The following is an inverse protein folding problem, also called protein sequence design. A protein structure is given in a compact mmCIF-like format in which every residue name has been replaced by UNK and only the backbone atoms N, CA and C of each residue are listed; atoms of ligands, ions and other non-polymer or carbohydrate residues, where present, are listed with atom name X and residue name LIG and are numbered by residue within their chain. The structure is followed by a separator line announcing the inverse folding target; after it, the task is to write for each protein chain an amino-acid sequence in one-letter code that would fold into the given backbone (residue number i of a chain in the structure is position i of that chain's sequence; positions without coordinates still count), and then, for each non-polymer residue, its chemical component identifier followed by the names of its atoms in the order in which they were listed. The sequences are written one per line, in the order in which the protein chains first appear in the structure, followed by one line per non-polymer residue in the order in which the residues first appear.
data_IF_289917441160
#
_entry.id   IF_289917441160
#
_cell.length_a   1.000
_cell.length_b   1.000
_cell.length_c   1.000
_cell.angle_alpha   90.00
_cell.angle_beta   90.00
_cell.angle_gamma   90.00
#
_symmetry.space_group_name_H-M   'P 1'
#
loop_
_entity.id
_entity.type
_entity.pdbx_description
1 polymer ?
#
# COMPACT_ATOMS: atom_id res chain seq x y z
N UNK A 1 -32.03 79.21 -53.12
CA UNK A 1 -32.69 78.12 -52.27
C UNK A 1 -31.72 77.07 -52.19
N UNK A 2 -31.14 76.67 -50.47
CA UNK A 2 -30.84 75.36 -50.20
C UNK A 2 -29.91 74.59 -50.67
N UNK A 3 -28.94 74.00 -50.33
CA UNK A 3 -28.87 73.08 -48.80
C UNK A 3 -26.97 73.18 -48.54
N UNK A 4 -27.06 72.88 -47.77
CA UNK A 4 -25.03 72.50 -47.55
C UNK A 4 -25.13 71.46 -46.26
N UNK A 5 -24.16 70.57 -46.24
CA UNK A 5 -23.67 69.56 -45.93
C UNK A 5 -23.64 69.96 -44.32
N UNK A 6 -23.82 68.74 -43.29
CA UNK A 6 -22.75 68.82 -42.19
C UNK A 6 -22.58 67.25 -42.15
N UNK A 7 -21.70 66.51 -41.89
CA UNK A 7 -21.19 64.86 -40.90
C UNK A 7 -20.86 65.17 -39.38
N UNK A 8 -21.74 63.94 -38.82
CA UNK A 8 -21.35 64.21 -37.78
C UNK A 8 -20.73 62.49 -37.36
N UNK A 9 -19.31 62.40 -37.29
CA UNK A 9 -18.36 61.31 -36.99
C UNK A 9 -18.49 60.72 -35.14
N UNK A 10 -19.05 59.72 -35.04
CA UNK A 10 -19.30 59.13 -33.84
C UNK A 10 -18.40 58.25 -33.13
N UNK A 11 -17.12 58.60 -32.67
CA UNK A 11 -16.41 57.90 -31.73
C UNK A 11 -16.25 57.28 -30.84
N UNK A 12 -17.03 55.97 -30.82
CA UNK A 12 -17.09 54.98 -29.35
C UNK A 12 -14.81 54.37 -28.99
N UNK A 13 -15.32 55.17 -27.53
CA UNK A 13 -14.06 54.95 -26.87
C UNK A 13 -14.75 53.71 -25.52
N UNK A 14 -13.64 52.94 -25.10
CA UNK A 14 -13.77 52.33 -24.35
C UNK A 14 -14.84 50.91 -24.22
N UNK A 15 -14.76 49.68 -23.36
CA UNK A 15 -13.66 49.73 -21.99
C UNK A 15 -12.92 47.79 -22.82
N UNK A 16 -12.11 47.93 -22.79
CA UNK A 16 -11.47 46.11 -23.12
C UNK A 16 -11.49 46.05 -21.61
N UNK A 17 -12.50 45.04 -21.54
CA UNK A 17 -12.46 44.30 -19.99
C UNK A 17 -10.98 42.95 -19.74
N UNK A 18 -10.11 43.09 -19.22
CA UNK A 18 -8.85 42.24 -19.10
C UNK A 18 -9.46 41.72 -17.90
N UNK A 19 -10.08 41.12 -17.79
CA UNK A 19 -10.53 39.47 -16.52
C UNK A 19 -9.58 38.87 -16.78
N UNK A 20 -8.18 39.51 -15.53
CA UNK A 20 -7.12 38.70 -15.43
C UNK A 20 -7.87 37.95 -14.04
N UNK A 21 -7.87 36.54 -14.63
CA UNK A 21 -7.80 35.60 -13.28
C UNK A 21 -6.97 35.61 -12.38
N UNK A 22 -7.18 35.43 -11.48
CA UNK A 22 -6.27 35.52 -10.29
C UNK A 22 -5.73 33.89 -10.14
N UNK A 23 -4.26 34.17 -9.78
CA UNK A 23 -3.78 32.36 -9.45
C UNK A 23 -3.96 32.61 -8.35
N UNK A 24 -4.24 33.57 -6.89
CA UNK A 24 -3.67 34.19 -5.35
C UNK A 24 -4.55 32.74 -5.21
N UNK A 25 -5.51 32.75 -4.86
CA UNK A 25 -6.46 31.47 -4.23
C UNK A 25 -6.09 30.42 -3.48
N UNK A 26 -5.48 29.77 -4.22
CA UNK A 26 -4.69 28.32 -4.50
C UNK A 26 -3.91 28.17 -3.39
N UNK A 27 -2.98 29.22 -4.01
CA UNK A 27 -1.30 29.45 -2.60
C UNK A 27 -1.65 29.56 -1.42
N UNK A 28 -2.71 30.56 -1.37
CA UNK A 28 -3.20 30.74 0.05
C UNK A 28 -3.57 29.72 0.82
N UNK A 29 -4.76 28.77 0.39
CA UNK A 29 -4.88 27.62 0.89
C UNK A 29 -3.60 26.63 0.67
N UNK A 30 -2.88 26.40 0.15
CA UNK A 30 -1.86 25.48 0.09
C UNK A 30 -0.55 26.21 1.21
N UNK A 31 -0.21 27.00 1.77
CA UNK A 31 0.12 27.33 2.72
C UNK A 31 -0.39 27.57 3.76
N UNK A 32 -1.40 28.00 3.87
CA UNK A 32 -2.45 27.76 4.81
C UNK A 32 -2.13 26.66 5.37
N UNK A 33 -2.40 25.26 4.65
CA UNK A 33 -2.51 23.94 4.75
C UNK A 33 -1.31 23.25 5.29
N UNK A 34 -0.21 23.81 4.85
CA UNK A 34 1.46 23.74 5.29
C UNK A 34 1.72 24.38 6.85
N UNK A 35 1.33 25.26 7.08
CA UNK A 35 1.46 26.28 8.44
C UNK A 35 0.64 25.18 9.53
N UNK A 36 -0.82 24.95 9.54
CA UNK A 36 -1.42 24.42 10.48
C UNK A 36 -1.42 22.85 10.39
N UNK A 37 -1.77 22.60 9.44
CA UNK A 37 -2.44 20.78 9.89
C UNK A 37 -1.00 19.63 8.89
N UNK A 38 -0.46 20.70 8.42
CA UNK A 38 0.57 19.39 7.80
C UNK A 38 1.56 18.53 8.62
N UNK A 39 1.82 17.61 8.51
CA UNK A 39 3.29 16.59 9.79
C UNK A 39 4.10 17.12 9.92
N UNK A 40 4.52 18.29 9.59
CA UNK A 40 5.77 19.05 9.51
C UNK A 40 5.68 19.99 10.36
N UNK A 41 4.45 20.88 10.47
CA UNK A 41 3.66 21.58 11.66
C UNK A 41 3.59 21.00 13.12
N UNK A 42 2.65 19.61 13.02
CA UNK A 42 2.60 19.23 13.50
C UNK A 42 3.89 18.62 14.79
N UNK A 43 5.36 17.98 13.68
CA UNK A 43 6.39 17.85 14.12
C UNK A 43 6.88 18.55 14.94
N UNK A 44 6.36 19.89 14.45
CA UNK A 44 7.54 20.75 15.07
C UNK A 44 6.88 21.50 16.32
N UNK A 45 5.24 21.96 16.65
CA UNK A 45 4.28 22.19 17.78
C UNK A 45 4.97 20.89 18.60
N UNK A 46 4.98 19.35 18.54
CA UNK A 46 5.64 18.52 19.10
C UNK A 46 6.92 18.37 19.91
N UNK A 47 7.85 19.23 19.01
CA UNK A 47 9.25 19.11 19.47
C UNK A 47 9.56 20.20 20.64
N UNK A 48 10.90 19.64 21.17
CA UNK A 48 11.46 20.36 22.28
C UNK A 48 12.21 21.39 22.01
N UNK A 49 12.21 21.52 20.61
CA UNK A 49 12.62 22.70 19.97
C UNK A 49 12.06 23.91 19.77
N UNK A 50 13.11 24.90 20.84
CA UNK A 50 12.03 26.25 21.25
C UNK A 50 12.52 26.97 19.80
N UNK A 51 13.61 27.25 19.39
CA UNK A 51 14.31 28.28 18.12
C UNK A 51 13.10 27.97 17.27
N UNK A 52 12.88 26.24 16.56
CA UNK A 52 11.47 25.73 15.98
C UNK A 52 10.55 26.08 16.00
N UNK A 53 9.81 26.23 17.38
CA UNK A 53 8.32 26.44 17.49
C UNK A 53 8.71 28.37 17.11
N UNK A 54 9.40 29.11 17.55
CA UNK A 54 9.42 30.46 17.06
C UNK A 54 8.93 30.67 15.67
N UNK A 55 10.05 29.92 14.70
CA UNK A 55 9.97 29.87 13.15
C UNK A 55 8.25 30.04 12.89
N UNK A 56 7.65 28.79 13.38
CA UNK A 56 6.15 28.52 12.90
C UNK A 56 5.68 29.43 13.51
N UNK A 57 5.97 29.82 14.46
CA UNK A 57 5.00 31.61 14.76
C UNK A 57 5.31 32.31 13.78
N UNK A 58 6.64 32.51 13.52
CA UNK A 58 6.74 33.68 12.55
C UNK A 58 6.55 33.21 11.35
N UNK A 59 6.44 32.17 10.69
CA UNK A 59 6.00 32.23 9.63
C UNK A 59 4.45 32.19 9.66
N UNK A 60 3.93 31.38 10.72
CA UNK A 60 2.16 32.08 10.56
C UNK A 60 1.85 33.38 10.86
N UNK A 61 2.37 34.49 11.50
CA UNK A 61 2.59 35.84 11.45
C UNK A 61 2.28 36.49 9.99
N UNK A 62 3.59 36.04 9.30
CA UNK A 62 4.02 36.42 8.00
C UNK A 62 2.70 35.78 6.73
N UNK A 63 2.21 34.59 7.13
CA UNK A 63 1.25 34.63 6.35
C UNK A 63 -0.26 35.43 6.77
N UNK A 64 -0.46 35.74 7.75
CA UNK A 64 -1.45 37.27 8.03
C UNK A 64 -1.18 38.10 7.62
N UNK A 65 -0.09 38.50 7.72
CA UNK A 65 0.35 39.62 7.04
C UNK A 65 0.28 39.56 5.35
N UNK A 66 0.19 38.40 5.09
CA UNK A 66 -0.16 38.34 3.56
C UNK A 66 -1.13 38.17 2.92
N UNK A 67 -2.17 37.74 3.98
CA UNK A 67 -3.59 37.89 3.81
C UNK A 67 -4.18 39.36 3.74
N UNK A 68 -3.47 40.00 4.61
CA UNK A 68 -4.08 41.59 4.81
C UNK A 68 -3.75 42.39 3.38
N UNK A 69 -2.27 41.72 3.10
CA UNK A 69 -1.82 42.27 2.43
C UNK A 69 -2.80 42.25 0.51
N UNK A 70 -3.50 41.21 0.53
CA UNK A 70 -3.94 40.87 -0.54
C UNK A 70 -5.64 41.26 -0.45
N UNK A 71 -6.05 41.46 0.58
CA UNK A 71 -7.37 41.98 1.16
C UNK A 71 -7.32 43.72 0.64
N UNK A 72 -5.64 44.26 0.67
CA UNK A 72 -5.69 45.55 0.15
C UNK A 72 -5.21 45.69 -0.83
N UNK A 73 -5.47 44.83 -2.09
CA UNK A 73 -5.02 44.93 -3.30
C UNK A 73 -3.07 44.47 -3.96
N UNK A 74 -2.54 44.95 -2.65
CA UNK A 74 -1.17 44.30 -2.74
C UNK A 74 -0.52 42.86 -3.26
N UNK A 75 -0.56 42.48 -4.43
CA UNK A 75 -0.49 41.36 -5.14
C UNK A 75 1.09 40.97 -4.71
N UNK A 76 1.69 41.84 -4.79
CA UNK A 76 3.21 41.72 -5.02
C UNK A 76 3.87 41.45 -3.88
N UNK A 77 3.32 42.40 -3.01
CA UNK A 77 3.29 42.46 -1.19
C UNK A 77 2.73 41.14 -0.53
N UNK A 78 1.57 40.43 -1.01
CA UNK A 78 1.16 39.11 -0.41
C UNK A 78 1.56 37.97 -1.05
N UNK A 79 2.56 38.19 -2.66
CA UNK A 79 3.22 36.96 -2.88
C UNK A 79 4.73 37.11 -2.18
N UNK A 80 5.63 37.72 -1.74
CA UNK A 80 6.78 38.12 -1.00
C UNK A 80 6.22 37.37 0.15
N UNK A 81 5.52 37.95 1.15
CA UNK A 81 5.26 36.98 2.65
C UNK A 81 4.84 35.91 2.00
N UNK A 82 3.99 35.04 1.35
CA UNK A 82 4.07 34.09 0.92
C UNK A 82 4.85 33.31 1.22
N UNK A 83 6.34 33.42 0.51
CA UNK A 83 7.66 33.21 -0.13
C UNK A 83 8.31 32.88 1.10
N UNK A 84 8.27 33.99 1.91
CA UNK A 84 9.11 33.67 3.01
C UNK A 84 8.55 33.27 4.55
N UNK A 85 7.33 33.05 4.66
CA UNK A 85 6.29 32.17 5.50
C UNK A 85 6.60 30.33 5.05
N UNK A 86 6.30 30.53 3.39
CA UNK A 86 7.18 28.60 3.32
C UNK A 86 8.54 28.41 3.32
N UNK A 87 9.27 29.33 2.90
CA UNK A 87 10.96 29.28 3.81
C UNK A 87 11.41 29.03 5.25
N UNK A 88 10.17 29.58 5.83
CA UNK A 88 11.03 29.82 7.41
C UNK A 88 10.27 28.39 8.32
N UNK A 89 8.96 28.33 7.35
CA UNK A 89 8.61 26.77 7.60
C UNK A 89 9.62 25.68 7.63
N UNK A 90 10.03 25.35 6.23
CA UNK A 90 10.98 24.85 5.90
C UNK A 90 12.53 24.31 6.89
N UNK A 91 12.96 25.82 6.93
CA UNK A 91 14.20 25.77 7.81
C UNK A 91 13.34 25.57 9.62
N UNK A 92 12.65 25.70 10.01
CA UNK A 92 12.21 25.24 10.98
C UNK A 92 11.98 23.50 11.35
N UNK A 93 11.46 23.02 10.14
CA UNK A 93 11.46 21.59 9.35
C UNK A 93 12.74 21.12 10.14
N UNK A 94 14.08 21.85 9.16
CA UNK A 94 15.27 21.25 9.47
C UNK A 94 15.87 21.54 10.79
N UNK A 95 15.42 22.10 11.20
CA UNK A 95 15.77 22.50 12.79
C UNK A 95 15.66 20.74 13.94
N UNK A 96 14.07 21.02 13.81
CA UNK A 96 13.46 19.34 14.07
C UNK A 96 13.90 18.03 13.91
N UNK A 97 13.86 18.15 12.39
CA UNK A 97 14.95 17.00 11.81
C UNK A 97 16.38 16.48 12.75
N UNK A 98 16.94 17.41 13.14
CA UNK A 98 18.49 17.88 13.77
C UNK A 98 18.39 16.85 15.22
N UNK A 99 17.58 16.98 15.77
CA UNK A 99 17.28 16.98 17.49
C UNK A 99 17.11 15.43 17.73
N UNK A 100 16.31 14.79 17.48
CA UNK A 100 15.75 13.71 18.04
C UNK A 100 14.75 12.33 16.88
N UNK A 101 14.50 12.77 15.67
CA UNK A 101 14.26 11.62 15.01
C UNK A 101 15.12 10.72 13.91
N UNK A 102 16.16 11.58 14.13
CA UNK A 102 17.63 9.74 13.62
C UNK A 102 17.75 9.11 14.57
N UNK A 103 18.07 9.41 15.88
CA UNK A 103 18.37 8.28 16.87
C UNK A 103 17.42 7.06 17.24
N UNK A 104 16.20 7.99 17.32
CA UNK A 104 14.22 6.90 17.69
C UNK A 104 14.53 5.96 16.24
N UNK A 105 15.07 6.74 14.93
CA UNK A 105 14.70 6.11 13.47
C UNK A 105 15.31 5.04 13.77
N UNK A 106 16.96 4.86 13.73
CA UNK A 106 18.00 4.09 14.14
C UNK A 106 17.93 3.27 14.69
N UNK A 107 16.98 3.14 16.51
CA UNK A 107 16.79 2.21 17.15
C UNK A 107 15.61 1.16 16.88
N UNK A 108 14.37 1.97 15.93
CA UNK A 108 13.49 1.44 15.58
C UNK A 108 14.13 0.26 14.22
N UNK A 109 15.13 0.92 13.61
CA UNK A 109 15.31 0.38 12.38
C UNK A 109 16.14 -0.92 12.36
N UNK A 110 16.91 -0.88 13.65
CA UNK A 110 17.98 -2.05 14.40
C UNK A 110 16.82 -3.04 14.83
N UNK A 111 16.02 -2.34 15.62
CA UNK A 111 14.83 -3.26 16.48
C UNK A 111 13.92 -4.36 15.41
N UNK A 112 13.42 -3.95 14.67
CA UNK A 112 12.67 -4.34 13.69
C UNK A 112 13.32 -5.02 12.89
N UNK A 113 14.86 -5.25 12.58
CA UNK A 113 15.42 -6.22 11.82
C UNK A 113 15.74 -7.18 12.40
N UNK A 114 15.97 -6.61 13.85
CA UNK A 114 16.38 -8.14 14.92
C UNK A 114 15.28 -8.97 14.87
N UNK A 115 14.01 -8.74 15.40
CA UNK A 115 12.52 -9.32 15.25
C UNK A 115 12.66 -10.40 14.00
N UNK A 116 12.81 -9.50 13.26
CA UNK A 116 12.75 -10.35 11.56
C UNK A 116 13.72 -11.17 11.52
N UNK A 117 15.20 -11.36 12.32
CA UNK A 117 15.88 -12.58 12.61
C UNK A 117 15.13 -13.95 13.29
N UNK A 118 15.09 -13.05 14.57
CA UNK A 118 14.45 -13.89 15.46
C UNK A 118 13.06 -15.11 14.93
N UNK A 119 12.35 -14.50 14.20
CA UNK A 119 11.03 -15.15 13.33
C UNK A 119 11.76 -15.98 12.49
N UNK A 120 12.67 -15.51 11.60
CA UNK A 120 13.70 -16.69 10.59
C UNK A 120 14.41 -17.85 11.44
N UNK A 121 14.99 -17.09 12.66
CA UNK A 121 15.59 -18.64 13.54
C UNK A 121 14.52 -19.60 13.77
N UNK A 122 13.00 -19.22 14.34
CA UNK A 122 11.91 -19.48 15.00
C UNK A 122 11.41 -20.58 13.49
N UNK A 123 11.58 -19.60 12.23
CA UNK A 123 11.02 -20.39 11.10
C UNK A 123 11.63 -22.07 10.78
N UNK A 124 13.02 -21.31 11.14
CA UNK A 124 14.39 -22.28 10.63
C UNK A 124 14.45 -23.55 11.38
N UNK A 125 14.06 -23.49 13.21
CA UNK A 125 14.23 -24.63 13.97
C UNK A 125 12.47 -25.34 13.78
N UNK A 126 11.67 -24.92 13.18
CA UNK A 126 10.46 -25.39 13.33
C UNK A 126 10.76 -26.56 12.07
N UNK A 127 11.37 -25.87 10.42
CA UNK A 127 11.41 -27.03 9.70
C UNK A 127 12.63 -27.68 9.96
N UNK A 128 13.54 -27.55 10.61
CA UNK A 128 14.28 -29.06 11.02
C UNK A 128 13.34 -29.60 11.83
N UNK A 129 12.84 -29.58 12.91
CA UNK A 129 12.28 -30.34 13.56
C UNK A 129 11.51 -31.17 12.93
N UNK A 130 10.58 -30.77 11.46
CA UNK A 130 9.80 -31.11 10.45
C UNK A 130 10.24 -32.35 9.82
N UNK A 131 11.98 -32.19 9.40
CA UNK A 131 12.47 -32.69 8.90
C UNK A 131 13.36 -33.54 9.71
N UNK A 132 12.81 -33.57 11.02
CA UNK A 132 14.10 -34.75 11.54
C UNK A 132 15.09 -34.28 11.59
N UNK A 133 16.22 -33.03 11.51
CA UNK A 133 17.46 -33.22 11.23
C UNK A 133 17.95 -32.50 12.20
N UNK A 134 17.34 -32.66 13.56
CA UNK A 134 18.22 -32.44 15.27
C UNK A 134 18.35 -30.86 15.44
N UNK A 135 19.24 -30.56 16.44
CA UNK A 135 19.30 -29.05 16.46
C UNK A 135 19.62 -28.27 15.60
N UNK A 136 19.29 -26.74 16.06
CA UNK A 136 19.97 -25.96 14.68
C UNK A 136 21.09 -26.04 14.86
N UNK A 137 21.97 -25.92 16.02
CA UNK A 137 22.90 -25.50 16.49
C UNK A 137 23.99 -26.59 15.66
N UNK A 138 23.40 -27.96 15.26
CA UNK A 138 24.39 -28.74 14.31
C UNK A 138 24.55 -28.28 12.78
N UNK A 139 23.78 -27.13 12.25
CA UNK A 139 23.95 -26.43 11.49
C UNK A 139 25.07 -25.12 11.20
N UNK A 140 25.90 -25.41 10.14
CA UNK A 140 26.69 -24.24 9.43
C UNK A 140 26.35 -22.94 10.01
N UNK A 141 25.20 -22.90 9.80
CA UNK A 141 24.54 -21.20 9.45
C UNK A 141 23.84 -20.83 10.62
N UNK A 142 23.30 -21.52 11.61
CA UNK A 142 22.30 -20.85 13.09
C UNK A 142 23.83 -20.52 13.82
N UNK A 143 24.66 -21.17 13.88
CA UNK A 143 25.41 -20.17 14.82
C UNK A 143 26.29 -19.17 14.13
N UNK A 144 26.43 -19.07 12.80
CA UNK A 144 26.91 -17.63 12.27
C UNK A 144 26.19 -16.46 12.24
N UNK A 145 24.37 -16.82 12.40
CA UNK A 145 23.25 -15.94 12.59
C UNK A 145 23.73 -15.41 14.37
N UNK A 146 23.94 -15.94 14.80
CA UNK A 146 23.92 -15.74 16.40
C UNK A 146 24.83 -15.06 16.88
N UNK A 147 26.30 -15.38 16.30
CA UNK A 147 27.13 -14.30 16.15
C UNK A 147 27.03 -13.34 15.89
N UNK A 148 26.27 -13.65 14.46
CA UNK A 148 25.93 -11.84 14.24
C UNK A 148 24.60 -10.70 15.05
N UNK A 149 24.06 -11.40 15.91
CA UNK A 149 23.23 -10.86 16.46
C UNK A 149 23.64 -10.67 17.75
N UNK A 150 25.00 -11.22 18.15
CA UNK A 150 25.74 -10.80 19.48
C UNK A 150 26.31 -10.01 19.38
N UNK A 151 27.04 -9.87 18.22
CA UNK A 151 28.11 -8.37 17.74
C UNK A 151 27.56 -7.53 17.23
N UNK A 152 25.92 -7.14 16.93
CA UNK A 152 25.21 -5.81 16.55
C UNK A 152 24.67 -5.95 17.84
N UNK A 153 24.53 -6.54 18.79
CA UNK A 153 24.02 -5.91 20.09
C UNK A 153 25.51 -5.07 21.18
N UNK A 154 26.23 -5.45 20.78
CA UNK A 154 27.54 -5.21 21.35
C UNK A 154 27.73 -3.64 20.95
N UNK A 155 27.16 -3.32 19.10
CA UNK A 155 27.25 -2.32 18.38
C UNK A 155 26.46 -0.91 19.27
N UNK A 156 24.76 -1.72 19.47
CA UNK A 156 23.66 -1.28 20.18
C UNK A 156 24.51 -0.76 21.79
N UNK A 157 25.13 -1.69 22.20
CA UNK A 157 25.51 -0.72 23.59
C UNK A 157 26.53 -0.17 23.75
N UNK A 158 27.28 0.26 22.49
CA UNK A 158 27.92 1.42 21.97
C UNK A 158 27.29 2.51 21.15
N UNK A 159 26.04 2.54 21.17
CA UNK A 159 25.04 3.65 20.43
C UNK A 159 25.73 3.37 18.88
N UNK A 160 26.16 2.37 18.53
CA UNK A 160 26.71 2.19 17.37
C UNK A 160 25.55 1.33 16.00
N UNK A 161 24.18 2.38 15.96
CA UNK A 161 22.91 1.58 16.19
C UNK A 161 23.22 1.20 14.36
N UNK A 162 23.70 2.11 13.65
CA UNK A 162 23.68 1.77 12.36
C UNK A 162 24.48 0.74 12.17
N UNK A 163 25.56 0.73 12.60
CA UNK A 163 27.03 -0.31 12.46
C UNK A 163 26.62 -1.67 12.91
N UNK A 164 25.64 -1.84 14.02
CA UNK A 164 24.53 -2.82 14.41
C UNK A 164 23.75 -3.42 13.15
N UNK A 165 22.78 -2.41 12.69
CA UNK A 165 21.82 -2.71 11.67
C UNK A 165 23.00 -3.73 10.57
N UNK A 166 23.80 -3.06 10.37
CA UNK A 166 24.33 -3.45 8.75
C UNK A 166 24.86 -4.77 9.12
N UNK A 167 25.57 -5.38 10.49
CA UNK A 167 25.77 -6.42 11.09
C UNK A 167 24.27 -7.46 10.97
N UNK A 168 23.62 -6.80 11.42
CA UNK A 168 22.11 -7.53 11.27
C UNK A 168 21.69 -7.97 9.99
N UNK A 169 22.00 -7.01 8.44
CA UNK A 169 21.16 -7.29 7.55
C UNK A 169 21.85 -8.56 7.00
N UNK A 170 23.26 -9.03 6.91
CA UNK A 170 23.99 -10.21 6.60
C UNK A 170 23.29 -11.32 6.86
N UNK A 171 23.12 -11.19 8.58
CA UNK A 171 22.13 -12.59 9.34
C UNK A 171 20.87 -12.88 8.81
N UNK A 172 20.57 -11.46 8.61
CA UNK A 172 18.76 -11.80 7.98
C UNK A 172 19.00 -12.22 6.14
N UNK A 173 20.17 -12.37 5.75
CA UNK A 173 20.37 -12.79 4.52
C UNK A 173 20.36 -14.36 4.69
N UNK A 174 21.80 -14.43 5.45
CA UNK A 174 22.19 -15.61 5.63
C UNK A 174 20.95 -16.77 6.49
N UNK A 175 20.07 -16.14 7.32
CA UNK A 175 18.99 -16.93 7.99
C UNK A 175 17.97 -17.33 6.48
N UNK A 176 17.36 -16.01 5.88
CA UNK A 176 16.88 -16.45 4.51
C UNK A 176 17.20 -17.45 3.73
N UNK A 177 18.60 -17.79 3.08
CA UNK A 177 19.32 -18.43 2.72
C UNK A 177 19.27 -20.15 2.68
N UNK A 178 19.59 -19.89 4.47
CA UNK A 178 19.07 -21.38 5.04
C UNK A 178 17.93 -22.13 5.06
N UNK A 179 16.55 -20.86 5.25
CA UNK A 179 15.16 -21.43 5.12
C UNK A 179 15.31 -22.16 3.47
N UNK A 180 15.73 -21.46 2.69
CA UNK A 180 15.61 -21.43 0.84
C UNK A 180 16.42 -22.64 0.60
N UNK A 181 17.27 -23.30 1.39
CA UNK A 181 17.86 -24.45 1.16
C UNK A 181 17.37 -25.40 1.63
N UNK A 182 16.63 -25.24 2.94
CA UNK A 182 15.85 -26.31 3.92
C UNK A 182 14.72 -26.89 2.81
N UNK A 183 13.79 -25.65 2.58
CA UNK A 183 12.88 -25.88 1.82
C UNK A 183 12.81 -25.56 0.20
N UNK A 184 14.11 -26.08 -0.21
CA UNK A 184 14.38 -26.06 -1.78
C UNK A 184 14.01 -27.21 -2.68
N UNK A 185 12.90 -27.58 -3.04
CA UNK A 185 12.56 -28.70 -4.45
C UNK A 185 11.45 -28.97 -3.66
N UNK A 186 10.75 -28.63 -2.40
CA UNK A 186 9.52 -28.80 -2.19
C UNK A 186 8.37 -28.16 -2.11
N UNK A 187 7.61 -28.51 -3.00
CA UNK A 187 5.44 -27.90 -2.63
C UNK A 187 5.59 -27.92 -1.48
N UNK A 188 4.85 -27.34 -0.43
CA UNK A 188 4.22 -27.72 0.44
C UNK A 188 2.90 -27.80 0.06
N UNK A 189 2.70 -28.91 0.01
CA UNK A 189 1.56 -29.90 -0.15
C UNK A 189 0.84 -29.63 1.48
N UNK A 190 -0.18 -29.01 1.23
CA UNK A 190 -1.28 -28.75 2.68
C UNK A 190 -2.13 -29.81 2.25
N UNK A 191 -1.90 -30.90 3.07
CA UNK A 191 -2.60 -32.20 2.62
C UNK A 191 -4.03 -32.01 3.09
N UNK A 192 -5.12 -31.74 2.48
CA UNK A 192 -6.70 -31.75 3.83
C UNK A 192 -6.54 -33.35 3.56
N UNK A 193 -7.06 -33.62 5.35
CA UNK A 193 -7.31 -34.69 6.04
C UNK A 193 -8.79 -34.53 6.14
N UNK A 194 -9.73 -35.31 5.25
CA UNK A 194 -11.24 -34.93 6.22
C UNK A 194 -11.31 -35.98 7.03
N UNK A 195 -12.34 -36.26 8.12
CA UNK A 195 -12.48 -37.17 8.32
C UNK A 195 -13.50 -38.08 7.96
N UNK A 196 -14.65 -37.68 6.96
CA UNK A 196 -15.73 -38.66 6.54
C UNK A 196 -15.68 -37.82 4.77
N UNK A 197 -16.17 -38.62 3.79
CA UNK A 197 -16.34 -37.80 2.87
C UNK A 197 -17.64 -36.64 2.57
N UNK A 198 -18.36 -36.94 3.35
CA UNK A 198 -19.50 -35.54 3.73
C UNK A 198 -18.42 -34.35 3.90
N UNK A 199 -17.80 -34.56 5.15
CA UNK A 199 -17.00 -33.36 5.13
C UNK A 199 -15.80 -32.51 4.38
N UNK A 200 -15.60 -33.50 3.07
CA UNK A 200 -14.87 -33.55 2.34
C UNK A 200 -15.78 -32.98 0.76
N UNK A 201 -17.15 -33.27 1.09
CA UNK A 201 -18.32 -32.51 0.30
C UNK A 201 -18.38 -31.03 0.50
N UNK A 202 -18.61 -31.07 1.88
CA UNK A 202 -18.87 -29.45 2.21
C UNK A 202 -17.65 -28.42 2.24
N UNK A 203 -16.34 -28.93 2.42
CA UNK A 203 -15.15 -28.19 1.92
C UNK A 203 -15.01 -27.91 0.26
N UNK A 204 -15.74 -29.25 -0.31
CA UNK A 204 -15.99 -29.05 -1.96
C UNK A 204 -16.81 -28.04 -2.25
N UNK A 205 -18.23 -28.20 -1.35
CA UNK A 205 -19.24 -26.98 -2.00
C UNK A 205 -18.31 -25.15 -1.47
N UNK A 206 -18.04 -25.00 -0.78
CA UNK A 206 -17.14 -23.68 -0.11
C UNK A 206 -16.43 -23.36 -1.05
N UNK A 207 -15.21 -24.15 -1.27
CA UNK A 207 -14.36 -24.45 -2.54
C UNK A 207 -15.21 -23.97 -4.24
N UNK A 208 -16.23 -24.27 -4.57
CA UNK A 208 -16.91 -24.10 -5.98
C UNK A 208 -17.73 -22.85 -5.99
N UNK A 209 -18.13 -22.51 -4.64
CA UNK A 209 -18.38 -21.32 -4.35
C UNK A 209 -17.75 -20.05 -3.96
N UNK A 210 -16.34 -19.95 -3.77
CA UNK A 210 -15.64 -19.40 -4.16
C UNK A 210 -14.99 -18.79 -5.07
N UNK A 211 -14.89 -19.72 -5.87
CA UNK A 211 -14.57 -20.29 -7.37
C UNK A 211 -15.54 -19.69 -7.90
N UNK A 212 -16.97 -19.59 -8.01
CA UNK A 212 -18.04 -18.94 -8.21
C UNK A 212 -18.13 -17.42 -8.20
N UNK A 213 -17.41 -16.88 -7.07
CA UNK A 213 -17.71 -15.81 -6.76
C UNK A 213 -16.73 -15.06 -7.62
N UNK A 214 -15.35 -16.11 -7.69
CA UNK A 214 -14.38 -15.18 -8.21
C UNK A 214 -14.82 -14.66 -9.59
N UNK A 215 -15.12 -15.01 -10.48
CA UNK A 215 -16.09 -14.97 -11.60
C UNK A 215 -16.82 -13.43 -11.63
N UNK A 216 -17.36 -13.23 -11.03
CA UNK A 216 -17.91 -12.30 -10.48
C UNK A 216 -17.02 -10.79 -10.46
N UNK A 217 -16.26 -11.06 -9.47
CA UNK A 217 -15.30 -10.09 -9.31
C UNK A 217 -14.28 -9.46 -10.27
N UNK A 218 -14.10 -10.94 -10.94
CA UNK A 218 -12.81 -10.84 -12.19
C UNK A 218 -13.49 -10.13 -13.01
N UNK A 219 -14.54 -10.83 -13.25
CA UNK A 219 -15.02 -10.68 -15.27
C UNK A 219 -16.27 -9.64 -15.44
N UNK A 220 -16.55 -9.29 -14.26
CA UNK A 220 -18.20 -8.14 -14.05
C UNK A 220 -17.81 -7.13 -15.11
N UNK A 221 -16.58 -6.45 -15.50
CA UNK A 221 -16.31 -4.87 -16.07
C UNK A 221 -15.75 -5.83 -17.52
N UNK A 222 -15.81 -6.97 -17.80
CA UNK A 222 -15.41 -7.90 -18.95
C UNK A 222 -16.83 -7.68 -19.49
N UNK A 223 -17.27 -8.91 -18.83
CA UNK A 223 -18.38 -9.00 -19.12
C UNK A 223 -19.66 -8.46 -19.75
N UNK A 224 -19.57 -7.11 -19.02
CA UNK A 224 -20.43 -5.70 -19.10
C UNK A 224 -19.97 -5.13 -20.47
N UNK A 225 -18.71 -5.28 -21.16
CA UNK A 225 -17.93 -4.70 -21.92
C UNK A 225 -18.27 -5.51 -23.41
N UNK A 226 -18.76 -6.65 -23.25
CA UNK A 226 -18.60 -7.65 -24.55
C UNK A 226 -19.58 -8.46 -24.06
N UNK A 227 -20.57 -8.42 -25.29
CA UNK A 227 -21.65 -10.05 -25.25
C UNK A 227 -20.77 -10.76 -25.80
N UNK A 228 -19.82 -11.35 -26.20
CA UNK A 228 -18.96 -12.17 -26.64
C UNK A 228 -18.29 -13.00 -25.75
N UNK A 229 -17.90 -12.37 -24.48
CA UNK A 229 -17.31 -12.75 -23.49
C UNK A 229 -18.31 -13.38 -22.43
N UNK A 230 -19.86 -12.14 -22.35
CA UNK A 230 -20.71 -12.68 -21.64
C UNK A 230 -20.92 -14.09 -22.11
N UNK A 231 -21.29 -14.35 -23.55
CA UNK A 231 -22.10 -16.15 -23.76
C UNK A 231 -20.87 -16.44 -23.18
N UNK A 232 -19.77 -16.78 -23.73
CA UNK A 232 -18.92 -17.73 -23.23
C UNK A 232 -18.59 -18.14 -22.05
N UNK A 233 -18.52 -17.08 -21.17
CA UNK A 233 -18.57 -17.33 -19.86
C UNK A 233 -20.34 -17.97 -19.10
N UNK A 234 -21.32 -17.34 -19.80
CA UNK A 234 -22.44 -18.26 -19.81
C UNK A 234 -22.52 -19.11 -19.73
N UNK A 235 -22.20 -19.67 -21.13
CA UNK A 235 -22.14 -21.29 -21.24
C UNK A 235 -21.40 -21.95 -20.24
N UNK A 236 -20.22 -21.95 -19.50
CA UNK A 236 -19.67 -22.44 -18.65
C UNK A 236 -20.55 -22.86 -17.25
N UNK A 237 -20.86 -21.39 -17.34
CA UNK A 237 -21.39 -21.11 -15.78
C UNK A 237 -22.65 -21.74 -15.67
N UNK A 238 -23.78 -21.96 -16.83
CA UNK A 238 -24.53 -23.12 -16.98
C UNK A 238 -24.24 -24.34 -16.70
N UNK A 239 -23.34 -24.90 -17.90
CA UNK A 239 -22.82 -26.13 -17.30
C UNK A 239 -22.74 -26.57 -15.93
N UNK A 240 -21.68 -25.32 -15.42
CA UNK A 240 -21.27 -25.71 -13.74
C UNK A 240 -22.32 -25.83 -12.63
N UNK A 241 -23.48 -24.84 -13.02
CA UNK A 241 -24.83 -24.56 -12.10
C UNK A 241 -25.40 -26.26 -12.49
N UNK A 242 -25.93 -27.16 -13.62
CA UNK A 242 -26.13 -28.44 -13.90
C UNK A 242 -25.37 -29.22 -12.77
N UNK A 243 -24.07 -28.95 -12.95
CA UNK A 243 -23.01 -29.97 -12.33
C UNK A 243 -23.27 -29.70 -10.76
N UNK A 244 -23.30 -29.01 -10.54
CA UNK A 244 -23.57 -28.03 -8.57
C UNK A 244 -25.16 -29.13 -8.34
N UNK A 245 -25.96 -28.58 -9.06
CA UNK A 245 -27.41 -29.40 -8.50
C UNK A 245 -27.11 -31.17 -8.85
N UNK A 246 -27.03 -31.60 -10.13
CA UNK A 246 -26.52 -32.61 -9.70
C UNK A 246 -25.67 -32.88 -8.58
N UNK A 247 -24.51 -32.40 -8.18
CA UNK A 247 -23.80 -33.35 -6.98
C UNK A 247 -24.22 -32.85 -5.54
N UNK A 248 -25.15 -31.74 -5.66
CA UNK A 248 -26.44 -31.61 -4.23
C UNK A 248 -27.37 -32.75 -4.23
N UNK A 249 -27.70 -33.07 -5.16
CA UNK A 249 -28.63 -34.12 -5.33
C UNK A 249 -27.97 -35.64 -4.73
N UNK A 250 -27.02 -36.25 -5.21
CA UNK A 250 -25.92 -37.29 -5.24
C UNK A 250 -25.64 -36.97 -3.46
N UNK A 251 -25.78 -35.81 -3.19
CA UNK A 251 -24.74 -36.11 -1.39
C UNK A 251 -26.11 -35.75 -0.65
N UNK A 252 -27.51 -35.76 -1.24
CA UNK A 252 -28.71 -35.35 -0.63
C UNK A 252 -29.06 -36.79 -0.23
N UNK A 253 -28.80 -38.08 -1.50
CA UNK A 253 -28.80 -39.22 -1.76
C UNK A 253 -27.93 -40.01 -1.00
N UNK A 254 -27.04 -39.38 0.15
CA UNK A 254 -25.69 -39.86 1.17
C UNK A 254 -24.80 -40.42 -0.17
N UNK A 255 -24.30 -40.01 -1.61
CA UNK A 255 -23.69 -40.75 -2.35
C UNK A 255 -22.45 -39.14 -2.37
N UNK A 256 -21.41 -39.32 -1.03
CA UNK A 256 -20.37 -38.09 -0.83
C UNK A 256 -19.44 -38.39 -2.04
N UNK A 257 -19.05 -38.95 -2.27
CA UNK A 257 -17.96 -39.50 -2.78
C UNK A 257 -18.17 -39.61 -4.65
N UNK A 258 -19.56 -39.87 -5.32
CA UNK A 258 -19.82 -39.09 -6.72
C UNK A 258 -20.49 -37.60 -6.75
N UNK A 259 -20.89 -36.70 -5.23
CA UNK A 259 -21.08 -35.85 -5.49
C UNK A 259 -19.81 -35.14 -5.51
N UNK A 260 -18.82 -35.28 -4.39
CA UNK A 260 -17.66 -34.66 -4.70
C UNK A 260 -16.84 -34.46 -6.02
N UNK A 261 -17.40 -35.98 -6.68
CA UNK A 261 -16.23 -35.83 -8.24
C UNK A 261 -16.81 -35.36 -9.34
N UNK A 262 -18.40 -35.03 -8.81
CA UNK A 262 -19.25 -33.95 -9.90
C UNK A 262 -19.40 -32.68 -9.82
N UNK A 263 -18.68 -32.49 -8.14
CA UNK A 263 -18.62 -30.67 -7.91
C UNK A 263 -16.94 -30.46 -8.03
N UNK A 264 -15.89 -30.82 -8.25
CA UNK A 264 -14.77 -31.17 -8.94
C UNK A 264 -15.26 -30.73 -10.23
N UNK A 265 -15.71 -31.17 -10.93
CA UNK A 265 -16.22 -31.05 -12.68
C UNK A 265 -17.08 -29.71 -12.62
N UNK A 266 -17.48 -29.41 -11.90
CA UNK A 266 -18.86 -27.80 -11.75
C UNK A 266 -17.45 -26.84 -11.54
N UNK A 267 -16.27 -27.23 -10.19
CA UNK A 267 -15.05 -25.98 -10.52
C UNK A 267 -14.37 -26.31 -11.55
N UNK A 268 -14.29 -27.12 -12.10
CA UNK A 268 -13.53 -27.17 -13.82
C UNK A 268 -14.03 -26.80 -14.33
N UNK A 269 -15.86 -26.27 -15.16
CA UNK A 269 -16.17 -25.29 -15.72
C UNK A 269 -16.11 -24.03 -15.42
N UNK A 270 -16.39 -23.34 -13.93
CA UNK A 270 -16.04 -22.04 -13.58
C UNK A 270 -14.77 -21.94 -13.56
N UNK A 271 -13.49 -22.77 -13.74
CA UNK A 271 -12.15 -22.32 -14.00
C UNK A 271 -12.16 -22.07 -15.77
N UNK A 272 -12.78 -22.82 -16.63
CA UNK A 272 -12.42 -22.15 -17.46
C UNK A 272 -13.07 -20.97 -18.19
N UNK A 273 -14.15 -20.63 -17.42
CA UNK A 273 -15.00 -19.38 -17.64
C UNK A 273 -14.05 -18.35 -17.23
N UNK A 274 -12.98 -18.49 -16.18
CA UNK A 274 -12.13 -17.98 -15.83
C UNK A 274 -11.11 -17.17 -16.97
N UNK A 275 -10.59 -18.59 -17.73
CA UNK A 275 -9.80 -18.78 -18.12
C UNK A 275 -9.68 -17.98 -19.39
N UNK A 276 -11.35 -18.07 -20.14
CA UNK A 276 -11.96 -17.89 -21.28
C UNK A 276 -12.31 -16.53 -21.89
N UNK A 277 -11.81 -15.65 -20.47
CA UNK A 277 -11.70 -14.08 -20.37
C UNK A 277 -10.33 -13.84 -20.26
N UNK A 278 -8.80 -14.46 -20.31
CA UNK A 278 -7.97 -14.90 -20.09
C UNK A 278 -7.24 -14.85 -19.09
N UNK A 279 -8.11 -15.05 -18.32
CA UNK A 279 -7.23 -14.52 -16.82
C UNK A 279 -6.93 -16.09 -16.31
N UNK A 280 -6.01 -16.13 -15.84
CA UNK A 280 -5.17 -17.91 -15.33
C UNK A 280 -4.98 -17.88 -13.87
N UNK A 281 -5.95 -19.00 -13.72
CA UNK A 281 -5.93 -19.25 -12.18
C UNK A 281 -5.27 -20.65 -11.89
N UNK A 282 -4.03 -21.09 -11.38
CA UNK A 282 -3.83 -22.55 -11.45
C UNK A 282 -4.80 -22.90 -10.45
N UNK A 283 -5.03 -24.62 -11.00
CA UNK A 283 -6.03 -25.38 -10.35
C UNK A 283 -5.78 -25.74 -9.40
#
# INVERSE_FOLDING_TARGET
MFKSILFIVFIFMGLAGIVHAMPSESRFQTVEKLLTISSAAKRIDSSDNAAAKMKLESAIALFNQAKVAAENGDSVQAKALLGEATSIMFTATRMVKKDKSFAEKDLRDFDSRLASINALCDAYRNIRKEKGLGAPEDSQLYPFVQNKITDANKLKQQKRLKEGRKVLDEAYVAAKVAIEHLRGGETLVRSLNFATAEDEYHYEVDRNDTHSMLVTVLLKDKINASDQVKKMVDKFMDKAKVLRQKADKQAGDGEFEAAISTLEQSTKEIVRAIRSAGIYIPG
#
